data_IF_813127397604
#
_entry.id   IF_813127397604
#
_cell.length_a   1.000
_cell.length_b   1.000
_cell.length_c   1.000
_cell.angle_alpha   90.00
_cell.angle_beta   90.00
_cell.angle_gamma   90.00
#
_symmetry.space_group_name_H-M   'P 1'
#
loop_
_entity.id
_entity.type
_entity.pdbx_description
1 polymer ?
#
# COMPACT_ATOMS: atom_id res chain seq x y z
N UNK A 1 17.17 -8.33 3.10
CA UNK A 1 16.21 -9.61 3.18
C UNK A 1 16.77 -10.01 2.19
N UNK A 2 16.13 -12.03 1.84
CA UNK A 2 16.46 -12.55 0.58
C UNK A 2 15.30 -13.46 0.88
N UNK A 3 14.33 -13.89 -0.47
CA UNK A 3 13.68 -14.70 -0.70
C UNK A 3 13.80 -16.02 0.33
N UNK A 4 15.08 -16.65 0.71
CA UNK A 4 15.56 -17.75 1.12
C UNK A 4 15.32 -17.88 2.76
N UNK A 5 15.51 -16.54 2.98
CA UNK A 5 15.29 -16.58 4.85
C UNK A 5 13.71 -15.84 4.92
N UNK A 6 12.97 -15.82 4.19
CA UNK A 6 11.29 -15.09 4.72
C UNK A 6 10.51 -16.03 4.01
N UNK A 7 9.52 -16.28 5.21
CA UNK A 7 8.26 -16.87 4.67
C UNK A 7 7.05 -15.75 4.51
N UNK A 8 6.95 -15.57 3.27
CA UNK A 8 6.19 -14.79 2.96
C UNK A 8 4.78 -14.76 3.40
N UNK A 9 4.59 -15.95 3.87
CA UNK A 9 2.77 -16.33 3.94
C UNK A 9 2.22 -16.13 5.25
N UNK A 10 3.56 -16.24 5.98
CA UNK A 10 2.99 -15.97 7.22
C UNK A 10 3.31 -14.54 7.59
N UNK A 11 4.39 -13.96 6.73
CA UNK A 11 4.52 -12.55 6.95
C UNK A 11 3.11 -11.65 7.03
N UNK A 12 2.72 -12.02 5.19
CA UNK A 12 1.69 -11.36 4.81
C UNK A 12 0.42 -11.42 5.48
N UNK A 13 0.07 -12.95 6.46
CA UNK A 13 -0.90 -12.88 7.47
C UNK A 13 -0.70 -12.28 8.42
N UNK A 14 0.76 -11.90 9.02
CA UNK A 14 0.92 -11.16 10.31
C UNK A 14 0.45 -9.61 10.02
N UNK A 15 1.06 -9.27 9.07
CA UNK A 15 0.38 -7.78 8.05
C UNK A 15 -1.29 -7.50 8.33
N UNK A 16 -2.27 -8.95 7.77
CA UNK A 16 -3.13 -8.46 7.45
C UNK A 16 -3.75 -8.18 8.85
N UNK A 17 -3.51 -9.61 10.23
CA UNK A 17 -3.54 -9.50 11.12
C UNK A 17 -3.35 -7.80 12.06
N UNK A 18 -2.24 -7.21 11.78
CA UNK A 18 -2.10 -6.59 12.37
C UNK A 18 -2.96 -4.81 11.59
N UNK A 19 -2.81 -4.94 10.45
CA UNK A 19 -3.72 -4.16 10.09
C UNK A 19 -5.15 -3.81 10.56
N UNK A 20 -5.79 -4.61 10.57
CA UNK A 20 -7.21 -5.03 11.19
C UNK A 20 -7.17 -4.89 12.83
N UNK A 21 -6.42 -4.88 13.55
CA UNK A 21 -5.82 -4.46 14.91
C UNK A 21 -5.84 -3.23 15.21
N UNK A 22 -4.89 -2.55 14.11
CA UNK A 22 -4.92 -1.23 14.02
C UNK A 22 -6.50 -0.45 14.05
N UNK A 23 -7.29 -1.16 12.62
CA UNK A 23 -8.69 -0.68 12.66
C UNK A 23 -9.50 -0.79 13.86
N UNK A 24 -9.63 -1.91 14.24
CA UNK A 24 -10.18 -2.28 15.60
C UNK A 24 -9.93 -1.28 16.63
N UNK A 25 -8.69 -0.59 16.77
CA UNK A 25 -8.57 0.34 17.80
C UNK A 25 -8.96 1.65 17.52
N UNK A 26 -8.63 1.98 15.58
CA UNK A 26 -8.94 3.22 15.57
C UNK A 26 -10.81 3.33 15.89
N UNK A 27 -11.53 2.51 15.62
CA UNK A 27 -13.05 2.88 15.96
C UNK A 27 -13.27 2.62 17.14
N UNK A 28 -12.51 2.14 18.32
CA UNK A 28 -12.34 2.16 19.50
C UNK A 28 -12.45 3.41 20.30
N UNK A 29 -11.31 4.03 19.53
CA UNK A 29 -11.27 5.19 20.27
C UNK A 29 -11.71 6.64 19.40
N UNK A 30 -13.04 6.01 18.40
CA UNK A 30 -13.82 7.26 17.17
C UNK A 30 -12.86 8.57 16.75
N UNK A 31 -11.63 7.34 16.18
CA UNK A 31 -10.97 7.91 15.27
C UNK A 31 -11.83 7.98 14.31
N UNK A 32 -11.72 9.19 13.53
CA UNK A 32 -12.91 9.69 11.36
C UNK A 32 -11.79 9.89 10.95
N UNK A 33 -10.62 9.55 10.97
CA UNK A 33 -9.77 10.01 9.70
C UNK A 33 -9.70 8.84 8.40
N UNK A 34 -9.46 8.58 7.21
CA UNK A 34 -8.50 7.41 6.50
C UNK A 34 -7.97 7.14 7.20
N UNK A 35 -7.27 5.50 7.32
CA UNK A 35 -6.45 4.67 7.32
C UNK A 35 -5.84 4.53 5.92
N UNK A 36 -4.49 5.12 5.35
CA UNK A 36 -3.59 4.49 4.20
C UNK A 36 -2.58 3.89 4.38
N UNK A 37 -2.42 3.01 3.63
CA UNK A 37 -1.75 1.98 3.61
C UNK A 37 -0.95 3.21 2.06
N UNK A 38 0.62 3.54 1.47
CA UNK A 38 1.39 4.02 0.28
C UNK A 38 2.19 2.78 -0.23
N UNK A 39 1.66 2.56 -1.15
CA UNK A 39 2.40 1.70 -1.92
C UNK A 39 3.98 2.09 -2.44
N UNK A 40 4.71 1.62 -2.25
CA UNK A 40 6.01 1.26 -2.61
C UNK A 40 6.96 0.09 -2.85
N UNK A 41 7.23 -0.29 -3.94
CA UNK A 41 7.85 -1.54 -4.13
C UNK A 41 9.52 -2.08 -3.99
N UNK A 42 10.23 -0.68 -3.58
CA UNK A 42 11.60 -1.60 -2.68
C UNK A 42 11.95 -0.22 -2.27
N UNK A 43 12.65 -0.41 -1.52
CA UNK A 43 13.83 0.42 -0.32
C UNK A 43 13.50 1.08 1.14
N UNK A 44 14.15 0.36 2.05
CA UNK A 44 15.00 -0.09 2.12
C UNK A 44 15.10 -1.90 1.36
N UNK A 45 14.26 -2.48 1.80
CA UNK A 45 14.23 -4.02 1.63
C UNK A 45 14.31 -4.18 -0.53
N UNK A 46 14.45 -5.43 -0.79
CA UNK A 46 14.48 -5.63 -1.73
C UNK A 46 13.45 -5.93 -2.40
N UNK A 47 12.44 -5.77 -2.12
CA UNK A 47 10.62 -6.33 -2.44
C UNK A 47 10.16 -5.57 -1.22
N UNK A 48 9.32 -4.53 -1.22
CA UNK A 48 7.92 -4.35 -0.13
C UNK A 48 6.49 -5.35 -1.07
N UNK A 49 5.82 -5.33 -0.07
CA UNK A 49 4.70 -6.22 -0.19
C UNK A 49 3.25 -5.59 -0.36
N UNK A 50 3.35 -4.18 -0.61
CA UNK A 50 2.89 -3.09 -0.45
C UNK A 50 3.18 -2.25 -1.78
N UNK A 51 3.45 -3.64 -2.84
CA UNK A 51 4.47 -2.83 -4.19
C UNK A 51 3.73 -1.78 -5.00
N UNK A 52 2.77 -1.67 -5.31
CA UNK A 52 1.65 -0.91 -6.01
C UNK A 52 0.32 -0.65 -5.58
N UNK A 53 -0.59 -0.08 -6.02
CA UNK A 53 -1.83 0.16 -6.09
C UNK A 53 -2.62 -1.16 -6.57
N UNK A 54 -2.57 -2.14 -7.34
CA UNK A 54 -3.09 -3.50 -7.79
C UNK A 54 -2.49 -4.40 -6.46
N UNK A 55 -1.61 -4.46 -6.25
CA UNK A 55 -0.86 -5.15 -4.96
C UNK A 55 -1.56 -5.20 -3.89
N UNK A 56 -1.28 -3.90 -3.57
CA UNK A 56 -2.12 -3.08 -2.26
C UNK A 56 -3.70 -3.74 -2.33
N UNK A 57 -4.48 -3.38 -3.43
CA UNK A 57 -5.64 -3.39 -3.27
C UNK A 57 -5.93 -5.15 -3.23
N UNK A 58 -5.15 -6.32 -3.60
CA UNK A 58 -5.18 -7.65 -3.41
C UNK A 58 -5.01 -8.08 -2.28
N UNK A 59 -4.09 -7.39 -1.41
CA UNK A 59 -4.07 -7.49 0.15
C UNK A 59 -5.36 -7.29 0.76
N UNK A 60 -5.86 -6.16 0.15
CA UNK A 60 -7.20 -5.68 0.95
C UNK A 60 -8.19 -6.25 0.84
N UNK A 61 -8.75 -6.66 -0.32
CA UNK A 61 -9.40 -7.77 -0.44
C UNK A 61 -9.39 -9.31 0.28
N UNK A 62 -8.29 -9.48 0.26
CA UNK A 62 -7.36 -11.05 1.10
C UNK A 62 -7.87 -11.26 2.32
N UNK A 63 -7.87 -9.85 2.64
CA UNK A 63 -8.35 -9.95 4.20
C UNK A 63 -10.02 -9.08 4.81
N UNK A 64 -10.85 -8.49 3.60
CA UNK A 64 -11.47 -7.97 3.81
C UNK A 64 -11.82 -6.60 4.23
N UNK A 65 -10.57 -5.79 3.49
CA UNK A 65 -10.30 -4.37 4.18
C UNK A 65 -10.37 -3.15 3.80
N UNK A 66 -10.59 -3.49 2.10
CA UNK A 66 -11.04 -2.55 0.93
C UNK A 66 -11.91 -1.62 1.40
N UNK A 67 -12.88 -1.68 2.23
CA UNK A 67 -13.52 -0.54 2.58
C UNK A 67 -13.19 -0.15 3.76
N UNK A 68 -12.12 -0.21 4.13
CA UNK A 68 -11.33 0.49 5.58
C UNK A 68 -10.01 1.02 5.43
N UNK A 69 -9.57 1.12 4.23
CA UNK A 69 -8.45 1.44 4.07
C UNK A 69 -8.60 2.11 2.68
N UNK A 70 -7.42 3.17 2.18
CA UNK A 70 -7.05 3.78 1.03
C UNK A 70 -5.49 4.00 0.61
N UNK A 71 -5.43 4.11 -0.57
CA UNK A 71 -4.06 3.80 -0.72
C UNK A 71 -3.67 5.49 -1.10
N UNK A 72 -2.66 5.97 -0.15
CA UNK A 72 -1.69 7.43 -0.29
C UNK A 72 -0.76 6.70 -1.55
N UNK A 73 -0.54 7.87 -2.94
CA UNK A 73 0.12 7.78 -3.46
C UNK A 73 1.38 8.46 -3.95
N UNK A 74 2.60 8.19 -3.55
CA UNK A 74 3.50 8.77 -4.20
C UNK A 74 4.36 8.93 -5.59
N UNK A 75 4.59 9.75 -6.21
CA UNK A 75 5.23 9.80 -7.44
C UNK A 75 6.38 8.99 -7.74
N UNK A 76 7.11 9.34 -6.67
CA UNK A 76 8.43 8.62 -7.29
C UNK A 76 8.47 7.36 -6.68
N UNK A 77 7.39 6.76 -5.92
CA UNK A 77 6.89 5.17 -5.70
C UNK A 77 6.60 4.65 -7.06
N UNK A 78 5.58 4.86 -7.36
CA UNK A 78 4.87 4.86 -8.99
C UNK A 78 6.16 4.50 -9.66
N UNK A 79 7.03 5.45 -9.80
CA UNK A 79 8.04 5.44 -10.84
C UNK A 79 9.08 4.51 -10.58
N UNK A 80 8.96 4.06 -9.01
CA UNK A 80 10.03 2.78 -8.93
C UNK A 80 9.29 1.62 -9.19
N UNK A 81 7.86 1.46 -9.17
CA UNK A 81 6.88 0.35 -9.37
C UNK A 81 7.04 -0.11 -11.00
N UNK A 82 7.77 0.78 -11.84
CA UNK A 82 7.57 0.94 -13.29
C UNK A 82 6.30 1.71 -13.79
N UNK A 83 5.66 1.97 -13.38
CA UNK A 83 4.25 2.67 -13.06
C UNK A 83 4.61 4.24 -13.55
N UNK A 84 3.14 5.02 -14.55
CA UNK A 84 3.23 6.55 -14.16
C UNK A 84 2.45 7.09 -12.92
N UNK A 85 2.71 8.37 -12.22
CA UNK A 85 1.57 8.19 -11.32
C UNK A 85 0.26 8.65 -12.06
N UNK A 86 0.27 8.81 -13.26
CA UNK A 86 -1.02 8.48 -13.83
C UNK A 86 -2.08 7.51 -13.46
N UNK A 87 -1.47 6.62 -13.91
CA UNK A 87 -1.78 4.90 -13.26
C UNK A 87 -1.89 4.61 -12.28
N UNK A 88 -1.62 4.95 -11.59
CA UNK A 88 -1.90 4.65 -10.13
C UNK A 88 -3.13 5.23 -9.84
N UNK A 89 -2.80 6.63 -9.72
CA UNK A 89 -3.68 7.85 -9.40
C UNK A 89 -5.40 7.28 -10.14
N UNK A 90 -5.16 7.05 -11.35
CA UNK A 90 -6.55 6.52 -12.01
C UNK A 90 -7.06 4.81 -11.86
N UNK A 91 -5.98 3.66 -11.62
CA UNK A 91 -6.08 2.53 -10.69
C UNK A 91 -7.12 2.63 -9.38
N UNK A 92 -6.51 3.33 -8.51
CA UNK A 92 -6.58 3.40 -7.56
C UNK A 92 -8.23 4.38 -7.32
N UNK A 93 -8.34 5.57 -8.60
CA UNK A 93 -9.63 5.60 -8.31
C UNK A 93 -10.74 4.68 -8.82
N UNK A 94 -10.18 4.20 -9.82
CA UNK A 94 -11.61 3.10 -10.48
C UNK A 94 -11.67 1.87 -9.23
N UNK A 95 -10.94 1.42 -7.87
CA UNK A 95 -11.07 0.59 -7.41
C UNK A 95 -11.89 1.45 -5.94
N UNK A 96 -12.18 2.54 -5.95
CA UNK A 96 -12.75 3.49 -4.86
C UNK A 96 -11.80 3.52 -3.58
N UNK A 97 -10.20 3.04 -3.82
CA UNK A 97 -9.51 3.09 -2.71
C UNK A 97 -8.87 4.46 -2.72
N UNK A 98 -8.83 5.42 -4.04
CA UNK A 98 -8.02 6.65 -3.99
C UNK A 98 -8.07 7.69 -2.23
N UNK A 99 -7.25 7.21 -1.94
CA UNK A 99 -6.84 8.35 -0.50
C UNK A 99 -6.45 9.91 -0.67
N UNK A 100 -5.09 9.36 -0.83
CA UNK A 100 -4.37 11.07 -0.68
C UNK A 100 -3.12 10.92 -2.10
N UNK A 101 -2.21 11.79 -1.97
CA UNK A 101 -1.11 11.84 -2.61
C UNK A 101 0.34 12.48 -1.88
N UNK A 102 1.08 12.10 -2.67
CA UNK A 102 2.68 12.32 -1.53
C UNK A 102 3.08 13.17 -2.83
N UNK A 103 3.11 14.70 -2.92
CA UNK A 103 3.27 15.27 -4.15
C UNK A 103 5.24 15.67 -4.34
N UNK A 104 5.82 14.57 -5.07
CA UNK A 104 7.48 14.44 -5.07
C UNK A 104 8.09 14.38 -6.48
N UNK A 105 9.07 14.01 -6.50
CA UNK A 105 9.22 14.05 -7.99
C UNK A 105 11.18 13.36 -8.07
N UNK A 106 11.16 12.05 -8.17
CA UNK A 106 13.12 11.75 -8.05
C UNK A 106 13.38 12.19 -9.86
N UNK A 107 14.68 12.19 -9.68
CA UNK A 107 15.36 12.33 -10.96
C UNK A 107 15.28 11.43 -11.74
N UNK A 108 14.68 11.70 -12.52
CA UNK A 108 14.37 10.73 -13.55
C UNK A 108 15.57 10.52 -14.66
N UNK A 109 16.91 10.49 -13.79
CA UNK A 109 18.61 10.37 -14.44
C UNK A 109 18.79 8.78 -14.35
N UNK A 110 18.29 7.60 -14.64
CA UNK A 110 19.01 6.62 -14.63
C UNK A 110 18.44 5.60 -15.62
#
# INVERSE_FOLDING_TARGET
ETLLNTDMGKERQQAGRFLSLVIDHAKKIGFKGTILIEPKPQEPTKHQYDYDVATVYGFLKDFGLEKEVKVNIEVGHAFLAGHSFEHELALARALGILGSVDANRNDLQS
#
